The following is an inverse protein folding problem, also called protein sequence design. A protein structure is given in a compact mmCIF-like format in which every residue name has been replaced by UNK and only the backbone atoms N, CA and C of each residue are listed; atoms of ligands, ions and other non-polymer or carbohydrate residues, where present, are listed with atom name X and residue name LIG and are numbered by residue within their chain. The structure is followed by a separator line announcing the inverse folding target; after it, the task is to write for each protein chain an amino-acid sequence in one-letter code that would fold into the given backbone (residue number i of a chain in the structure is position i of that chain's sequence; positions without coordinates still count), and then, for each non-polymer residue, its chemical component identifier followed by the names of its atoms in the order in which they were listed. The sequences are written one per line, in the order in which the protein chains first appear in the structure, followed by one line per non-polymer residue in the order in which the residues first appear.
data_IF_696016734492
#
_entry.id   IF_696016734492
#
_cell.length_a   1.000
_cell.length_b   1.000
_cell.length_c   1.000
_cell.angle_alpha   90.00
_cell.angle_beta   90.00
_cell.angle_gamma   90.00
#
_symmetry.space_group_name_H-M   'P 1'
#
loop_
_entity.id
_entity.type
_entity.pdbx_description
1 polymer ?
#
# COMPACT_ATOMS: atom_id res chain seq x y z
N UNK A 1 5.79 23.09 0.00
CA UNK A 1 6.04 21.87 1.20
C UNK A 1 6.86 20.20 0.18
N UNK A 2 5.84 19.60 -0.41
CA UNK A 2 6.47 18.55 -0.70
C UNK A 2 7.17 18.73 -1.86
N UNK A 3 7.71 19.35 -2.48
CA UNK A 3 8.89 19.81 -3.64
C UNK A 3 10.26 20.27 -2.64
N UNK A 4 10.32 20.68 -1.48
CA UNK A 4 11.12 21.07 -0.39
C UNK A 4 11.87 20.11 0.38
N UNK A 5 10.56 19.02 0.41
CA UNK A 5 10.42 17.90 1.24
C UNK A 5 11.60 16.90 0.26
N UNK A 6 11.02 16.86 -0.98
CA UNK A 6 11.54 16.09 -1.56
C UNK A 6 13.09 16.13 -1.89
N UNK A 7 13.67 17.97 -1.75
CA UNK A 7 15.14 18.47 -2.62
C UNK A 7 15.67 17.82 -1.14
N UNK A 8 15.21 17.70 0.04
CA UNK A 8 16.02 17.29 1.18
C UNK A 8 16.28 15.38 1.17
N UNK A 9 15.14 15.36 0.52
CA UNK A 9 15.27 13.89 0.94
C UNK A 9 15.81 12.88 0.12
N UNK A 10 15.88 13.61 -0.96
CA UNK A 10 16.27 12.62 -2.21
C UNK A 10 17.67 13.23 -2.89
N UNK A 11 18.52 12.13 -2.66
CA UNK A 11 19.78 12.64 -3.28
C UNK A 11 20.43 12.47 -4.46
N UNK A 12 21.57 12.32 -5.21
CA UNK A 12 22.37 13.15 -6.24
C UNK A 12 21.31 13.72 -7.65
N UNK A 13 20.57 14.79 -7.06
CA UNK A 13 19.50 15.25 -7.97
C UNK A 13 18.51 14.90 -8.56
N UNK A 14 18.20 13.79 -7.89
CA UNK A 14 16.56 13.01 -8.07
C UNK A 14 15.83 14.34 -7.50
N UNK A 15 14.64 14.20 -8.45
CA UNK A 15 13.09 14.78 -8.26
C UNK A 15 12.50 13.98 -8.67
N UNK A 16 10.79 14.29 -8.04
CA UNK A 16 9.85 13.82 -8.39
C UNK A 16 9.16 14.54 -9.63
N UNK A 17 8.65 13.69 -10.51
CA UNK A 17 7.98 14.01 -11.66
C UNK A 17 6.50 14.75 -10.92
N UNK A 18 5.29 15.16 -11.79
CA UNK A 18 4.53 16.04 -10.78
C UNK A 18 2.94 14.96 -10.50
N UNK A 19 3.16 13.58 -11.09
CA UNK A 19 1.99 12.23 -10.22
C UNK A 19 2.94 11.90 -9.12
N UNK A 20 3.55 12.13 -9.10
CA UNK A 20 5.09 11.44 -7.62
C UNK A 20 4.68 12.73 -6.81
N UNK A 21 4.50 13.57 -7.20
CA UNK A 21 4.66 14.72 -6.24
C UNK A 21 3.34 14.70 -5.51
N UNK A 22 2.14 14.72 -6.63
CA UNK A 22 0.66 14.37 -6.28
C UNK A 22 0.58 13.55 -5.08
N UNK A 23 1.25 12.30 -5.47
CA UNK A 23 0.95 11.28 -5.06
C UNK A 23 1.10 11.33 -3.35
N UNK A 24 2.82 11.66 -3.66
CA UNK A 24 3.62 12.13 -2.14
C UNK A 24 3.14 13.04 -1.11
N UNK A 25 2.29 14.18 -1.62
CA UNK A 25 1.49 15.21 -0.89
C UNK A 25 -0.09 14.64 -0.58
N UNK A 26 -0.89 13.30 -1.49
CA UNK A 26 -1.56 12.63 -0.78
C UNK A 26 -1.65 11.57 0.26
N UNK A 27 -0.87 11.02 0.32
CA UNK A 27 -0.26 10.09 1.27
C UNK A 27 -0.12 10.62 2.65
N UNK A 28 1.01 11.64 2.46
CA UNK A 28 1.17 13.25 3.77
C UNK A 28 0.34 13.26 3.96
N UNK A 29 -0.76 13.60 3.07
CA UNK A 29 -1.71 14.35 3.87
C UNK A 29 -3.03 13.94 4.82
N UNK A 30 -4.22 14.58 4.86
CA UNK A 30 -4.98 14.14 6.14
C UNK A 30 -5.92 13.30 5.17
N UNK A 31 -5.91 13.22 4.02
CA UNK A 31 -7.40 12.05 3.33
C UNK A 31 -7.00 10.34 4.46
N UNK A 32 -7.81 9.99 4.38
CA UNK A 32 -8.18 8.93 5.36
C UNK A 32 -8.17 8.23 4.52
N UNK A 33 -8.86 7.71 2.90
CA UNK A 33 -8.39 6.74 2.29
C UNK A 33 -7.66 7.92 0.80
N UNK A 34 -6.41 6.96 0.26
CA UNK A 34 -5.72 7.60 -0.81
C UNK A 34 -5.81 6.38 -1.34
N UNK A 35 -5.89 6.20 -2.83
CA UNK A 35 -5.45 5.53 -4.04
C UNK A 35 -4.08 5.92 -4.70
N UNK A 36 -3.47 4.99 -5.05
CA UNK A 36 -2.12 5.51 -6.02
C UNK A 36 -2.10 4.29 -6.62
N UNK A 37 -2.18 4.67 -8.22
CA UNK A 37 -2.32 3.53 -9.45
C UNK A 37 -1.00 3.70 -10.03
N UNK A 38 0.15 2.88 -10.15
CA UNK A 38 1.19 3.10 -10.99
C UNK A 38 2.11 1.71 -11.65
N UNK A 39 2.29 1.74 -12.55
CA UNK A 39 2.97 0.49 -12.79
C UNK A 39 4.08 0.18 -12.87
N UNK A 40 5.01 -1.01 -12.72
CA UNK A 40 6.74 -1.06 -12.41
C UNK A 40 7.34 -0.10 -12.97
N UNK A 41 7.89 0.54 -12.26
CA UNK A 41 8.92 1.26 -12.73
C UNK A 41 8.76 2.78 -12.89
N UNK A 42 7.37 3.11 -11.89
CA UNK A 42 6.90 4.58 -12.00
C UNK A 42 7.75 5.25 -11.13
N UNK A 43 8.35 4.63 -10.41
CA UNK A 43 8.94 5.30 -9.06
C UNK A 43 8.24 5.51 -7.75
N UNK A 44 7.48 4.57 -7.81
CA UNK A 44 6.88 4.11 -6.40
C UNK A 44 7.47 4.41 -4.89
N UNK A 45 8.90 3.74 -4.80
CA UNK A 45 9.46 3.82 -3.76
C UNK A 45 9.83 5.05 -3.30
N UNK A 46 10.47 5.82 -4.87
CA UNK A 46 10.87 7.31 -4.73
C UNK A 46 9.93 8.02 -4.33
N UNK A 47 8.72 7.92 -4.62
CA UNK A 47 7.56 8.62 -3.79
C UNK A 47 7.18 8.35 -1.95
N UNK A 48 7.03 7.15 -1.86
CA UNK A 48 7.10 6.89 -0.66
C UNK A 48 8.12 7.34 0.34
N UNK A 49 9.39 7.36 -0.41
CA UNK A 49 10.43 7.99 0.60
C UNK A 49 9.90 9.38 1.41
N UNK A 50 9.62 9.69 -0.11
CA UNK A 50 9.32 11.34 0.35
C UNK A 50 8.21 11.71 1.35
N UNK A 51 7.30 10.93 0.83
CA UNK A 51 5.90 10.66 1.66
C UNK A 51 6.01 10.47 3.28
N UNK A 52 7.07 9.43 3.59
CA UNK A 52 7.22 9.09 4.99
C UNK A 52 7.72 10.32 5.72
N UNK A 53 9.37 11.39 4.43
CA UNK A 53 9.29 12.53 5.15
C UNK A 53 8.61 13.77 5.73
N UNK A 54 7.35 13.19 4.77
CA UNK A 54 6.32 14.84 4.63
C UNK A 54 5.47 14.25 6.16
N UNK A 55 5.44 12.97 6.57
CA UNK A 55 4.54 12.37 8.17
C UNK A 55 5.04 12.42 8.97
N UNK A 56 6.68 12.35 8.57
CA UNK A 56 7.52 12.42 10.14
C UNK A 56 7.48 13.81 10.31
N UNK A 57 7.58 15.03 9.65
CA UNK A 57 7.94 16.56 10.05
C UNK A 57 6.64 16.42 10.31
N UNK A 58 5.55 15.86 10.23
CA UNK A 58 4.25 16.22 11.12
C UNK A 58 4.02 15.67 12.10
N UNK A 59 5.11 14.83 12.79
CA UNK A 59 4.73 13.68 14.27
C UNK A 59 4.56 12.63 13.73
N UNK A 60 3.58 12.59 12.90
CA UNK A 60 2.92 10.97 12.31
C UNK A 60 3.88 10.09 11.46
N UNK A 61 3.90 8.46 11.53
CA UNK A 61 3.89 7.56 11.28
C UNK A 61 4.02 6.82 9.67
N UNK A 62 4.80 6.49 9.16
CA UNK A 62 4.39 5.19 7.82
C UNK A 62 4.60 4.41 8.64
N UNK A 63 3.77 3.32 8.40
CA UNK A 63 3.67 1.81 8.25
C UNK A 63 3.09 1.50 7.30
N UNK A 64 4.52 0.58 6.26
CA UNK A 64 4.09 0.25 4.80
C UNK A 64 3.94 -1.42 5.38
N UNK A 65 3.16 -1.73 4.77
CA UNK A 65 2.36 -3.53 4.37
C UNK A 65 2.57 -3.95 3.31
N UNK A 66 2.44 -5.52 3.15
CA UNK A 66 2.44 -5.54 1.65
C UNK A 66 1.89 -7.17 2.02
N UNK A 67 1.66 -7.80 0.35
CA UNK A 67 0.71 -9.17 0.62
C UNK A 67 1.83 -10.29 1.19
N UNK A 68 3.36 -10.48 0.60
CA UNK A 68 3.83 -10.97 0.87
C UNK A 68 5.44 -10.71 2.15
N UNK A 69 6.00 -11.32 3.05
CA UNK A 69 6.99 -10.66 3.66
C UNK A 69 8.48 -9.86 2.91
N UNK A 70 8.46 -10.36 1.87
CA UNK A 70 9.23 -10.39 1.00
C UNK A 70 9.46 -9.12 0.57
N UNK A 71 7.64 -8.71 -0.40
CA UNK A 71 7.78 -7.35 -0.87
C UNK A 71 7.79 -6.34 0.56
N UNK A 72 7.60 -6.50 1.54
CA UNK A 72 7.58 -5.47 3.15
C UNK A 72 8.85 -5.73 3.51
N UNK A 73 9.81 -6.47 2.99
CA UNK A 73 11.21 -6.32 3.58
C UNK A 73 11.36 -5.28 2.68
N UNK A 74 11.47 -5.51 1.34
CA UNK A 74 12.19 -4.93 0.11
C UNK A 74 11.72 -3.26 0.58
N UNK A 75 10.47 -2.97 0.54
CA UNK A 75 9.62 -1.74 0.97
C UNK A 75 10.23 -1.00 2.16
N UNK A 76 10.58 -1.70 2.82
CA UNK A 76 11.06 -1.55 3.74
C UNK A 76 12.63 -1.05 4.46
N UNK A 77 13.11 -1.74 3.26
CA UNK A 77 14.82 -1.16 3.55
C UNK A 77 14.59 0.10 2.57
N UNK A 78 14.23 -0.06 1.38
CA UNK A 78 14.14 1.13 0.38
C UNK A 78 13.65 2.20 0.70
N UNK A 79 12.69 2.53 1.80
CA UNK A 79 11.72 3.64 2.08
C UNK A 79 12.53 3.93 3.59
N UNK A 80 12.74 3.08 4.47
CA UNK A 80 13.42 3.34 5.91
C UNK A 80 12.10 3.18 6.78
N UNK A 81 10.56 2.90 5.99
CA UNK A 81 9.60 2.81 6.77
C UNK A 81 10.01 1.75 7.88
N UNK A 82 8.72 1.69 8.92
CA UNK A 82 8.43 0.24 9.57
C UNK A 82 7.64 -0.72 8.43
N UNK A 83 8.08 -1.60 8.00
CA UNK A 83 7.21 -2.81 7.19
C UNK A 83 6.98 -4.06 7.98
N UNK A 84 6.01 -4.45 7.41
CA UNK A 84 5.43 -5.89 7.84
C UNK A 84 4.42 -6.65 6.82
N UNK A 85 4.59 -7.64 6.83
CA UNK A 85 3.06 -8.24 5.68
C UNK A 85 2.21 -8.04 6.13
N UNK A 86 1.11 -7.82 5.45
CA UNK A 86 -0.21 -7.76 5.51
C UNK A 86 -0.69 -8.40 7.09
N UNK A 87 -0.74 -9.35 6.55
CA UNK A 87 -1.41 -10.66 7.74
C UNK A 87 -0.69 -10.18 9.13
N UNK A 88 0.55 -10.36 9.23
CA UNK A 88 1.43 -9.87 10.43
C UNK A 88 0.55 -8.49 11.18
N UNK A 89 0.31 -7.83 10.11
CA UNK A 89 -0.17 -6.45 11.54
C UNK A 89 -2.14 -6.80 11.29
N UNK A 90 -2.35 -7.94 10.24
CA UNK A 90 -3.72 -8.25 11.13
C UNK A 90 -3.65 -8.55 12.27
N UNK A 91 -2.41 -9.84 12.51
CA UNK A 91 -2.87 -10.70 13.79
C UNK A 91 -2.41 -9.81 14.68
N UNK A 92 -1.36 -9.09 14.85
CA UNK A 92 -1.29 -8.06 15.63
C UNK A 92 -2.38 -7.22 16.34
N UNK A 93 -3.34 -7.10 15.52
CA UNK A 93 -4.86 -6.25 15.92
C UNK A 93 -5.80 -6.92 15.90
N UNK A 94 -5.70 -8.93 16.59
CA UNK A 94 -6.23 -9.02 17.02
C UNK A 94 -7.22 -10.32 16.08
N UNK A 95 -6.59 -10.06 14.76
CA UNK A 95 -7.33 -10.78 13.85
C UNK A 95 -7.31 -12.34 13.48
N UNK A 96 -7.76 -13.39 13.12
CA UNK A 96 -7.73 -14.93 13.32
C UNK A 96 -8.27 -14.95 12.16
N UNK A 97 -8.01 -16.26 11.56
CA UNK A 97 -8.48 -16.76 10.26
C UNK A 97 -8.18 -18.26 10.13
N UNK A 98 -9.80 -18.55 9.97
CA UNK A 98 -9.77 -20.02 9.51
C UNK A 98 -10.18 -20.56 8.18
N UNK A 99 -9.37 -21.70 7.95
CA UNK A 99 -9.28 -22.23 6.47
C UNK A 99 -11.04 -23.15 6.82
N UNK A 100 -12.12 -22.89 5.70
CA UNK A 100 -13.23 -23.53 5.81
C UNK A 100 -14.06 -24.43 4.73
N UNK A 101 -14.43 -24.99 4.35
CA UNK A 101 -14.63 -26.05 3.44
C UNK A 101 -15.69 -24.58 2.78
N UNK A 102 -15.79 -23.77 2.71
CA UNK A 102 -16.91 -22.53 2.33
C UNK A 102 -16.08 -21.41 2.08
N UNK A 103 -14.90 -21.13 3.12
CA UNK A 103 -14.08 -20.34 2.21
C UNK A 103 -13.17 -19.97 3.87
N UNK A 104 -12.84 -18.94 4.02
CA UNK A 104 -11.99 -18.34 5.24
C UNK A 104 -12.92 -17.37 6.05
N UNK A 105 -13.09 -18.21 7.44
CA UNK A 105 -13.64 -17.62 8.32
C UNK A 105 -12.78 -16.62 9.40
N UNK A 106 -13.12 -15.41 9.16
CA UNK A 106 -12.31 -14.73 9.98
C UNK A 106 -13.37 -13.92 11.61
N UNK A 107 -12.28 -13.99 12.74
CA UNK A 107 -12.76 -13.68 13.99
C UNK A 107 -11.43 -12.38 14.11
N UNK A 108 -11.53 -11.77 15.66
CA UNK A 108 -11.02 -10.62 16.21
C UNK A 108 -11.27 -10.68 17.14
N UNK A 109 -10.20 -10.73 17.73
CA UNK A 109 -9.59 -11.17 19.73
C UNK A 109 -10.12 -9.15 19.75
N UNK A 110 -10.25 -9.56 20.76
CA UNK A 110 -10.55 -8.45 21.93
C UNK A 110 -9.67 -8.20 23.15
N UNK A 111 -8.53 -7.53 23.51
CA UNK A 111 -8.35 -7.63 24.72
C UNK A 111 -8.50 -8.24 26.04
N UNK A 112 -7.83 -9.11 26.63
CA UNK A 112 -8.24 -9.73 27.44
C UNK A 112 -8.91 -11.22 27.09
N UNK A 113 -9.51 -11.75 26.13
CA UNK A 113 -9.75 -13.04 25.23
C UNK A 113 -8.73 -13.95 25.10
N UNK A 114 -8.91 -14.92 25.36
CA UNK A 114 -7.78 -16.21 25.11
C UNK A 114 -7.87 -16.22 23.18
N UNK A 115 -6.83 -16.26 22.86
CA UNK A 115 -6.33 -16.74 21.52
C UNK A 115 -6.45 -18.32 21.68
N UNK A 116 -7.64 -18.93 20.54
CA UNK A 116 -8.14 -20.18 20.60
C UNK A 116 -6.86 -20.65 19.80
N UNK A 117 -5.83 -20.25 18.94
CA UNK A 117 -4.76 -20.94 18.18
C UNK A 117 -3.22 -20.88 19.14
N UNK A 118 -3.20 -19.75 19.95
CA UNK A 118 -2.21 -20.04 21.05
C UNK A 118 -2.41 -20.52 22.55
N UNK A 119 -3.53 -20.43 23.08
CA UNK A 119 -4.01 -20.31 24.25
C UNK A 119 -3.43 -19.48 25.21
N UNK A 120 -3.00 -18.35 24.71
CA UNK A 120 -2.51 -16.64 25.38
C UNK A 120 -3.96 -16.18 25.26
N UNK A 121 -3.81 -15.28 26.36
CA UNK A 121 -4.50 -14.20 26.14
C UNK A 121 -4.06 -12.63 25.29
N UNK A 122 -4.83 -12.39 24.32
CA UNK A 122 -4.63 -11.02 23.56
C UNK A 122 -4.42 -9.87 24.42
N UNK A 123 -3.40 -8.80 24.77
CA UNK A 123 -3.65 -8.19 24.90
C UNK A 123 -3.96 -6.68 24.64
N UNK A 124 -3.86 -6.84 22.99
CA UNK A 124 -3.47 -6.25 21.98
C UNK A 124 -2.60 -5.75 21.14
N UNK A 125 -2.40 -5.18 20.22
CA UNK A 125 -1.47 -4.44 19.53
C UNK A 125 0.26 -3.97 19.96
N UNK A 126 0.72 -4.34 19.69
CA UNK A 126 2.23 -4.62 20.56
C UNK A 126 3.63 -4.19 19.79
N UNK A 127 3.23 -4.51 18.40
CA UNK A 127 4.30 -4.77 17.51
C UNK A 127 4.17 -3.52 16.59
N UNK A 128 2.91 -3.25 16.03
CA UNK A 128 2.02 -2.40 15.07
C UNK A 128 1.31 -1.57 15.51
N UNK A 129 1.38 -1.09 16.67
CA UNK A 129 0.36 -0.06 17.31
C UNK A 129 -0.19 1.13 16.31
N UNK A 130 -0.54 1.71 15.94
CA UNK A 130 -1.18 2.50 15.17
C UNK A 130 -2.14 3.53 16.31
N UNK A 131 -1.79 4.96 16.07
CA UNK A 131 -1.71 6.21 16.37
C UNK A 131 -3.12 7.03 15.33
N UNK A 132 -3.77 7.54 16.03
CA UNK A 132 -4.38 8.66 15.07
C UNK A 132 -3.39 9.44 14.58
N UNK A 133 -3.82 9.17 13.19
CA UNK A 133 -3.35 10.30 12.16
C UNK A 133 -1.89 9.44 10.94
N UNK A 134 -0.99 8.15 11.75
CA UNK A 134 -0.72 7.27 11.26
C UNK A 134 -1.38 7.08 9.34
N UNK A 135 -0.33 6.77 9.04
CA UNK A 135 -0.67 6.29 7.84
C UNK A 135 -0.12 4.83 7.25
N UNK A 136 -1.12 3.88 7.37
CA UNK A 136 -0.68 2.73 6.43
C UNK A 136 -0.62 2.77 5.13
N UNK A 137 0.62 2.23 4.48
CA UNK A 137 0.98 1.96 3.23
C UNK A 137 0.43 0.45 2.81
N UNK A 138 -0.37 0.35 1.94
CA UNK A 138 -0.57 -1.24 1.77
C UNK A 138 0.39 -1.07 0.08
N UNK A 139 1.49 -1.68 -0.32
CA UNK A 139 2.37 -2.05 -1.16
C UNK A 139 1.80 -3.01 -1.96
N UNK A 140 1.81 -3.14 -3.43
CA UNK A 140 1.49 -4.18 -4.18
C UNK A 140 -0.27 -4.20 -3.93
N UNK A 141 -1.13 -3.37 -3.46
CA UNK A 141 -2.07 -3.68 -2.69
C UNK A 141 -3.17 -3.86 -4.13
N UNK A 142 -2.99 -4.18 -5.65
CA UNK A 142 -3.48 -5.05 -6.41
C UNK A 142 -3.63 -6.25 -6.41
N UNK A 143 -2.86 -6.93 -5.19
CA UNK A 143 -2.91 -8.48 -4.68
C UNK A 143 -3.68 -8.47 -3.54
N UNK A 144 -4.20 -7.52 -2.74
CA UNK A 144 -5.30 -7.62 -1.51
C UNK A 144 -6.37 -7.99 -1.95
N UNK A 145 -7.06 -8.96 -1.22
CA UNK A 145 -8.26 -9.53 -1.39
C UNK A 145 -9.36 -9.25 -0.73
N UNK A 146 -10.96 -8.96 -0.78
CA UNK A 146 -11.47 -7.93 -0.22
C UNK A 146 -11.83 -8.29 1.69
N UNK A 147 -11.57 -9.48 2.23
CA UNK A 147 -11.45 -9.96 3.52
C UNK A 147 -10.63 -9.30 4.24
N UNK A 148 -9.18 -9.22 3.63
CA UNK A 148 -8.01 -8.92 4.23
C UNK A 148 -8.17 -7.12 3.70
N UNK A 149 -8.68 -6.46 3.10
CA UNK A 149 -8.83 -4.96 2.81
C UNK A 149 -10.07 -4.55 3.78
N UNK A 150 -11.16 -5.31 4.01
CA UNK A 150 -12.13 -4.79 5.34
C UNK A 150 -11.62 -4.91 6.69
N UNK A 151 -10.80 -5.91 7.25
CA UNK A 151 -9.78 -6.25 8.61
C UNK A 151 -8.89 -5.12 8.64
N UNK A 152 -8.36 -4.34 7.66
CA UNK A 152 -7.63 -3.40 7.45
C UNK A 152 -8.11 -2.43 7.83
N UNK A 153 -9.43 -1.82 7.17
CA UNK A 153 -10.19 -0.75 7.03
C UNK A 153 -10.89 -0.46 8.40
N UNK A 154 -11.23 -1.70 9.15
CA UNK A 154 -11.55 -2.24 11.01
C UNK A 154 -10.50 -1.04 11.43
N UNK A 155 -9.21 -1.94 11.42
CA UNK A 155 -7.97 -1.24 12.41
C UNK A 155 -7.38 0.21 11.79
N UNK A 156 -7.89 0.65 10.87
CA UNK A 156 -7.76 2.63 10.52
C UNK A 156 -9.02 3.19 11.32
N UNK A 157 -9.62 2.68 11.42
CA UNK A 157 -11.11 3.04 12.11
C UNK A 157 -10.75 3.27 13.68
N UNK A 158 -10.52 2.21 13.92
CA UNK A 158 -10.59 1.97 15.18
C UNK A 158 -9.15 2.96 15.68
N UNK A 159 -8.37 3.34 15.46
CA UNK A 159 -6.76 3.36 15.55
C UNK A 159 -7.06 5.05 15.16
N UNK A 160 -7.89 5.52 14.32
CA UNK A 160 -7.88 6.37 13.32
C UNK A 160 -6.69 6.77 12.14
N UNK A 161 -5.88 6.02 12.03
CA UNK A 161 -5.01 5.75 11.12
C UNK A 161 -5.60 6.18 9.49
N UNK A 162 -4.85 7.14 8.71
CA UNK A 162 -5.30 6.45 7.46
C UNK A 162 -5.06 5.19 6.66
N UNK A 163 -4.96 5.12 5.28
CA UNK A 163 -5.04 4.10 4.41
C UNK A 163 -4.47 4.75 3.38
N UNK A 164 -3.51 3.96 2.79
CA UNK A 164 -2.70 4.22 1.28
C UNK A 164 -2.82 3.05 0.49
N UNK A 165 -3.99 2.80 -0.65
CA UNK A 165 -3.34 1.72 -1.23
C UNK A 165 -2.63 2.11 -3.09
N UNK A 166 -1.63 1.14 -2.86
CA UNK A 166 -0.16 1.68 -3.45
C UNK A 166 -0.19 0.43 -4.31
N UNK A 167 -0.22 0.38 -5.98
CA UNK A 167 -0.44 -0.55 -6.78
C UNK A 167 -0.76 -0.55 -7.82
N UNK A 168 -1.01 -2.08 -8.53
CA UNK A 168 -1.20 -1.52 -10.05
C UNK A 168 -2.68 -2.69 -9.75
N UNK A 169 -3.90 -1.53 -10.41
CA UNK A 169 -5.04 -2.91 -10.35
C UNK A 169 -5.10 -3.41 -11.57
N UNK A 170 -3.97 -2.98 -12.88
CA UNK A 170 -4.41 -3.97 -14.31
C UNK A 170 -3.04 -5.19 -14.35
N UNK A 171 -2.30 -5.34 -13.06
CA UNK A 171 -1.52 -6.77 -12.55
C UNK A 171 -2.34 -7.90 -12.01
N UNK A 172 -1.75 -8.60 -12.01
CA UNK A 172 -2.53 -10.29 -11.32
C UNK A 172 -2.82 -9.70 -10.55
N UNK A 173 -4.59 -10.36 -10.59
CA UNK A 173 -5.87 -10.08 -9.64
C UNK A 173 -5.30 -11.37 -8.64
N UNK A 174 -5.63 -10.76 -7.50
CA UNK A 174 -5.75 -12.08 -6.57
C UNK A 174 -6.46 -13.26 -6.75
N UNK A 175 -5.83 -14.40 -6.22
CA UNK A 175 -7.03 -15.91 -6.09
C UNK A 175 -7.84 -15.37 -4.86
N UNK A 176 -9.11 -15.66 -5.11
CA UNK A 176 -10.33 -15.77 -4.45
C UNK A 176 -11.21 -14.21 -5.16
N UNK A 177 -11.45 -13.64 -4.59
CA UNK A 177 -12.45 -12.22 -4.07
C UNK A 177 -11.76 -11.05 -4.11
N UNK A 178 -11.64 -11.14 -5.61
CA UNK A 178 -10.73 -9.77 -5.61
C UNK A 178 -11.39 -8.78 -6.08
N UNK A 179 -10.59 -7.17 -6.26
CA UNK A 179 -11.65 -6.12 -6.36
C UNK A 179 -11.50 -5.27 -4.98
N UNK A 180 -10.68 -5.23 -4.40
CA UNK A 180 -10.23 -4.49 -3.14
C UNK A 180 -9.79 -2.92 -3.49
N UNK A 181 -8.54 -3.26 -4.30
CA UNK A 181 -8.35 -1.94 -4.67
C UNK A 181 -9.09 -0.98 -5.93
N UNK A 182 -9.89 -1.82 -6.58
CA UNK A 182 -11.33 -0.92 -7.48
C UNK A 182 -12.09 -0.53 -6.59
N UNK A 183 -12.58 -1.45 -5.94
CA UNK A 183 -13.79 -1.16 -4.23
C UNK A 183 -12.84 0.39 -3.56
N UNK A 184 -11.88 0.34 -3.35
CA UNK A 184 -11.33 1.08 -2.46
C UNK A 184 -11.04 2.61 -3.13
N UNK A 185 -10.66 2.46 -4.52
CA UNK A 185 -10.55 3.34 -5.22
C UNK A 185 -12.06 4.59 -5.09
N UNK A 186 -12.93 3.47 -5.90
CA UNK A 186 -14.26 4.65 -5.70
C UNK A 186 -14.33 4.63 -4.81
N UNK A 187 -14.00 5.14 -3.34
CA UNK A 187 -13.86 5.20 -2.07
C UNK A 187 -13.07 6.30 -1.57
N UNK A 188 -11.87 6.16 -2.29
CA UNK A 188 -10.88 7.24 -1.99
C UNK A 188 -11.13 8.84 -1.97
N UNK A 189 -11.02 9.27 -1.33
CA UNK A 189 -10.48 10.83 -0.91
C UNK A 189 -9.66 11.29 -2.23
N UNK A 190 -8.66 10.62 -2.64
CA UNK A 190 -7.77 11.05 -3.47
C UNK A 190 -7.39 10.13 -4.48
N UNK A 191 -7.54 9.91 -5.54
CA UNK A 191 -7.01 8.73 -6.70
C UNK A 191 -6.13 10.11 -7.26
N UNK A 192 -4.47 8.75 -7.29
CA UNK A 192 -3.61 9.34 -7.89
C UNK A 192 -2.60 8.29 -8.94
N UNK A 193 -3.04 9.11 -10.33
CA UNK A 193 -2.07 7.92 -11.71
C UNK A 193 -0.64 8.30 -12.05
N UNK A 194 0.53 6.95 -11.41
CA UNK A 194 1.12 7.46 -12.13
C UNK A 194 1.59 7.06 -13.49
N UNK A 195 1.65 8.04 -14.41
CA UNK A 195 1.81 7.80 -15.72
C UNK A 195 3.18 7.29 -16.75
N UNK A 196 4.04 8.16 -15.90
CA UNK A 196 5.41 8.18 -16.46
C UNK A 196 6.38 7.36 -15.61
N UNK A 197 7.17 6.39 -16.55
CA UNK A 197 7.87 5.27 -16.40
C UNK A 197 8.89 6.09 -16.64
N UNK A 198 9.82 5.43 -15.37
CA UNK A 198 11.46 5.92 -15.37
C UNK A 198 12.44 4.67 -15.66
N UNK A 199 11.76 3.41 -15.89
CA UNK A 199 12.29 2.36 -15.47
C UNK A 199 13.56 2.52 -16.80
N UNK A 200 12.88 2.45 -17.99
CA UNK A 200 13.78 2.84 -19.24
C UNK A 200 14.17 4.20 -19.33
N UNK A 201 14.86 3.63 -20.11
CA UNK A 201 16.53 4.90 -20.41
C UNK A 201 15.62 5.90 -22.12
N UNK A 202 15.00 4.53 -22.99
CA UNK A 202 14.32 5.28 -23.92
C UNK A 202 12.76 5.31 -23.67
N UNK A 203 12.38 6.57 -23.53
CA UNK A 203 10.86 6.56 -23.59
C UNK A 203 9.90 5.61 -24.38
N UNK A 204 10.26 5.23 -25.58
CA UNK A 204 9.45 4.70 -26.61
C UNK A 204 9.58 3.41 -25.69
N UNK A 205 10.27 2.76 -25.11
CA UNK A 205 9.81 1.35 -24.36
C UNK A 205 8.98 1.67 -23.10
N UNK A 206 9.12 2.92 -22.49
CA UNK A 206 8.33 3.03 -21.35
C UNK A 206 6.82 3.01 -21.73
N UNK A 207 6.48 3.60 -23.00
CA UNK A 207 5.72 3.86 -23.46
C UNK A 207 4.63 2.66 -24.48
N UNK A 208 5.98 1.67 -25.11
CA UNK A 208 5.69 0.61 -25.27
C UNK A 208 5.14 -0.48 -23.87
N UNK A 209 5.51 -0.61 -23.02
CA UNK A 209 5.22 -1.11 -21.37
C UNK A 209 3.85 -0.81 -21.25
N UNK A 210 3.24 0.31 -21.46
CA UNK A 210 2.49 0.70 -20.87
C UNK A 210 1.21 0.15 -21.78
N UNK A 211 1.13 0.69 -23.45
CA UNK A 211 0.36 -0.21 -24.17
C UNK A 211 0.16 -1.66 -24.26
N UNK A 212 1.17 -2.62 -23.65
CA UNK A 212 0.93 -3.89 -23.66
C UNK A 212 -0.59 -4.35 -22.61
N UNK A 213 0.17 -3.41 -21.40
CA UNK A 213 -1.39 -3.87 -20.36
C UNK A 213 -2.56 -3.72 -20.49
N UNK A 214 -2.99 -2.56 -21.76
CA UNK A 214 -4.10 -2.39 -21.94
C UNK A 214 -5.26 -3.54 -22.46
N UNK A 215 -6.40 -4.02 -21.36
CA UNK A 215 -7.06 -5.11 -22.14
C UNK A 215 -7.18 -5.63 -23.30
N UNK A 216 -7.14 -6.44 -23.76
CA UNK A 216 -7.84 -6.81 -25.42
C UNK A 216 -6.68 -6.72 -25.90
N UNK A 217 -5.40 -5.97 -26.20
CA UNK A 217 -4.14 -6.10 -27.25
C UNK A 217 -3.45 -7.41 -27.25
N UNK A 218 -3.42 -7.96 -28.07
CA UNK A 218 -2.57 -8.93 -28.31
C UNK A 218 -1.02 -8.43 -28.78
N UNK A 219 -0.44 -8.82 -26.91
CA UNK A 219 1.01 -8.26 -26.70
C UNK A 219 1.57 -8.60 -28.37
N UNK A 220 1.44 -9.32 -29.19
CA UNK A 220 2.56 -9.52 -30.38
C UNK A 220 2.04 -8.20 -31.40
N UNK A 221 0.80 -8.47 -31.74
CA UNK A 221 0.41 -6.99 -32.32
C UNK A 221 1.08 -5.54 -31.99
N UNK A 222 1.89 -5.50 -30.91
CA UNK A 222 2.19 -4.05 -30.27
C UNK A 222 3.76 -4.21 -30.26
N UNK A 223 4.11 -5.17 -30.73
CA UNK A 223 5.52 -5.28 -30.70
C UNK A 223 6.39 -5.43 -32.53
N UNK A 224 5.42 -4.98 -33.13
CA UNK A 224 5.43 -4.53 -34.98
C UNK A 224 4.74 -3.14 -34.97
#
# INVERSE_FOLDING_TARGET
VVTEVAADTLTNGRTLDAGQTEAAGAIGGTDRLVTVTGPAGTGKTTMLRVARRLLENQGRRMVIVAPTKKAASVAGQETGATASSLHALLHDHGFRWTDTPTGQLWTRLVPGQEDPQTGRIYEGPTRYELDRGDRVVVDEAGMVDLHTANALAAIALDSGAGIAMVGDHLQALPVGHSGAMSLMRSRSSAVVELSAVHRFKDPAWGALSLRIREPGRDAMAVAH
#
